data_IF_254098817850
#
_entry.id   IF_254098817850
#
_cell.length_a   1.000
_cell.length_b   1.000
_cell.length_c   1.000
_cell.angle_alpha   90.00
_cell.angle_beta   90.00
_cell.angle_gamma   90.00
#
_symmetry.space_group_name_H-M   'P 1'
#
loop_
_entity.id
_entity.type
_entity.pdbx_description
1 polymer ?
#
# COMPACT_ATOMS: atom_id res chain seq x y z
N UNK A 1 -2.02 -18.35 27.04
CA UNK A 1 -1.83 -19.80 26.20
C UNK A 1 -2.94 -20.29 26.18
N UNK A 2 -4.10 -20.01 27.24
CA UNK A 2 -5.77 -20.82 26.91
C UNK A 2 -6.31 -20.44 25.43
N UNK A 3 -5.72 -19.30 24.44
CA UNK A 3 -6.05 -18.87 23.27
C UNK A 3 -5.74 -19.87 22.35
N UNK A 4 -4.47 -19.75 22.81
CA UNK A 4 -3.30 -21.46 21.53
C UNK A 4 -4.03 -22.53 21.42
N UNK A 5 -4.30 -23.33 23.06
CA UNK A 5 -5.11 -24.56 23.26
C UNK A 5 -6.19 -24.80 22.94
N UNK A 6 -6.60 -23.69 21.75
CA UNK A 6 -7.71 -23.92 20.90
C UNK A 6 -7.87 -23.63 19.61
N UNK A 7 -6.41 -23.72 19.11
CA UNK A 7 -6.18 -23.64 17.72
C UNK A 7 -4.79 -24.38 17.27
N UNK A 8 -4.60 -25.69 17.65
CA UNK A 8 -3.73 -27.08 17.62
C UNK A 8 -2.57 -26.73 16.34
N UNK A 9 -2.80 -26.25 15.10
CA UNK A 9 -2.00 -26.34 14.54
C UNK A 9 -1.32 -24.88 14.70
N UNK A 10 -1.86 -23.72 15.38
CA UNK A 10 -1.14 -22.91 15.18
C UNK A 10 -0.29 -22.79 16.30
N UNK A 11 -0.42 -23.40 17.39
CA UNK A 11 0.17 -24.07 18.84
C UNK A 11 1.76 -24.75 18.43
N UNK A 12 1.15 -25.65 17.19
CA UNK A 12 2.14 -26.54 16.50
C UNK A 12 3.39 -25.71 16.45
N UNK A 13 2.89 -24.80 15.35
CA UNK A 13 4.03 -23.69 14.82
C UNK A 13 4.43 -22.83 16.08
N UNK A 14 3.92 -22.32 16.90
CA UNK A 14 3.87 -21.59 17.94
C UNK A 14 5.51 -22.15 18.54
N UNK A 15 5.35 -23.72 19.18
CA UNK A 15 6.37 -24.63 19.59
C UNK A 15 7.20 -24.77 19.13
N UNK A 16 6.98 -24.72 17.70
CA UNK A 16 8.24 -24.94 16.69
C UNK A 16 9.37 -24.18 16.86
N UNK A 17 9.30 -22.95 17.33
CA UNK A 17 9.99 -21.49 17.07
C UNK A 17 10.85 -21.98 18.22
N UNK A 18 10.64 -22.54 19.57
CA UNK A 18 11.01 -22.84 20.10
C UNK A 18 12.33 -23.06 20.44
N UNK A 19 13.02 -24.29 19.82
CA UNK A 19 14.17 -25.24 19.37
C UNK A 19 14.32 -25.11 18.06
N UNK A 20 15.73 -25.11 17.52
CA UNK A 20 16.00 -25.83 16.16
C UNK A 20 15.17 -26.75 15.74
N UNK A 21 15.50 -27.76 16.20
CA UNK A 21 15.18 -29.45 16.61
C UNK A 21 13.84 -29.64 16.18
N UNK A 22 12.60 -28.63 16.87
CA UNK A 22 11.34 -28.57 16.86
C UNK A 22 11.25 -27.63 15.57
N UNK A 23 11.46 -27.04 14.95
CA UNK A 23 11.82 -26.32 13.92
C UNK A 23 11.62 -27.28 12.62
N UNK A 24 12.66 -28.10 12.61
CA UNK A 24 12.91 -28.84 11.52
C UNK A 24 11.81 -29.68 11.58
N UNK A 25 11.69 -30.47 12.95
CA UNK A 25 10.44 -31.64 13.01
C UNK A 25 9.11 -30.85 12.63
N UNK A 26 8.51 -29.51 12.83
CA UNK A 26 7.38 -28.66 12.11
C UNK A 26 7.33 -28.49 10.93
N UNK A 27 9.08 -28.30 9.77
CA UNK A 27 9.30 -27.87 8.85
C UNK A 27 8.89 -29.34 7.74
N UNK A 28 9.65 -30.61 8.11
CA UNK A 28 9.57 -31.94 8.12
C UNK A 28 7.65 -32.66 7.67
N UNK A 29 7.20 -31.73 8.88
CA UNK A 29 5.94 -32.49 9.03
C UNK A 29 4.85 -31.69 8.23
N UNK A 30 4.97 -30.25 7.99
CA UNK A 30 3.96 -29.61 7.43
C UNK A 30 4.17 -29.09 6.18
N UNK A 31 6.07 -28.80 6.26
CA UNK A 31 6.34 -28.11 4.37
C UNK A 31 6.13 -29.08 3.63
N UNK A 32 5.98 -28.41 1.94
CA UNK A 32 6.47 -29.64 1.06
C UNK A 32 7.97 -29.90 1.28
N UNK A 33 7.91 -30.93 0.62
CA UNK A 33 9.92 -31.36 0.60
C UNK A 33 10.67 -30.26 -0.31
N UNK A 34 10.05 -29.63 -1.26
CA UNK A 34 10.78 -28.97 -2.19
C UNK A 34 10.72 -27.39 -1.76
N UNK A 35 10.34 -27.12 -0.46
CA UNK A 35 9.86 -25.92 0.42
C UNK A 35 11.33 -26.46 1.46
N UNK A 36 11.22 -27.43 1.67
CA UNK A 36 12.88 -27.54 2.03
C UNK A 36 13.52 -27.41 2.01
N UNK A 37 13.85 -28.12 0.95
CA UNK A 37 15.32 -28.16 -0.01
C UNK A 37 15.38 -26.55 -0.14
N UNK A 38 14.71 -26.20 -0.15
CA UNK A 38 14.76 -24.08 -0.62
C UNK A 38 15.06 -23.51 1.01
N UNK A 39 14.56 -24.45 1.94
CA UNK A 39 15.16 -23.70 3.22
C UNK A 39 16.31 -24.40 3.65
N UNK A 40 16.75 -25.58 3.21
CA UNK A 40 18.42 -25.52 3.68
C UNK A 40 19.52 -24.97 2.65
N UNK A 41 18.84 -24.33 1.16
CA UNK A 41 19.69 -24.33 0.21
C UNK A 41 19.71 -22.35 1.09
N UNK A 42 19.14 -22.08 1.70
CA UNK A 42 19.17 -20.69 1.84
C UNK A 42 20.48 -20.65 2.96
N UNK A 43 20.21 -21.80 3.74
CA UNK A 43 21.52 -21.76 4.57
C UNK A 43 23.06 -21.67 3.97
N UNK A 44 23.48 -21.76 2.65
CA UNK A 44 24.49 -21.48 1.94
C UNK A 44 24.23 -20.46 0.87
N UNK A 45 23.21 -19.82 1.36
CA UNK A 45 23.69 -18.11 0.32
C UNK A 45 23.97 -17.10 1.16
N UNK A 46 25.42 -17.37 1.45
CA UNK A 46 26.23 -16.14 2.18
C UNK A 46 26.46 -14.80 1.23
N UNK A 47 25.78 -15.07 -0.48
CA UNK A 47 25.98 -13.71 -0.85
C UNK A 47 24.14 -13.36 -1.41
N UNK A 48 24.45 -11.77 -0.76
CA UNK A 48 23.23 -10.84 -0.81
C UNK A 48 22.08 -10.95 -2.05
N UNK A 49 23.55 -11.37 -3.58
CA UNK A 49 22.38 -11.27 -4.60
C UNK A 49 21.88 -12.49 -4.99
N UNK A 50 22.23 -13.26 -4.36
CA UNK A 50 20.95 -14.70 -4.26
C UNK A 50 19.95 -14.66 -3.56
N UNK A 51 19.92 -13.83 -2.33
CA UNK A 51 18.51 -13.37 -1.78
C UNK A 51 18.31 -12.37 -2.60
N UNK A 52 18.46 -11.83 -3.10
CA UNK A 52 17.32 -11.10 -3.75
C UNK A 52 17.28 -11.58 -5.47
N UNK A 53 17.32 -12.30 -6.19
CA UNK A 53 17.14 -12.93 -6.75
C UNK A 53 16.08 -13.70 -5.79
N UNK A 54 16.19 -14.17 -5.03
CA UNK A 54 15.06 -15.41 -4.58
C UNK A 54 14.00 -14.69 -4.23
N UNK A 55 13.95 -13.57 -3.84
CA UNK A 55 13.08 -12.51 -3.27
C UNK A 55 12.27 -12.21 -4.38
N UNK A 56 13.11 -12.08 -5.65
CA UNK A 56 12.33 -11.40 -6.85
C UNK A 56 11.74 -12.64 -7.43
N UNK A 57 12.26 -13.73 -7.63
CA UNK A 57 11.61 -15.23 -7.88
C UNK A 57 10.30 -15.29 -7.05
N UNK A 58 9.73 -15.29 -5.64
CA UNK A 58 8.91 -15.41 -5.18
C UNK A 58 8.05 -14.10 -5.50
N UNK A 59 8.50 -12.57 -5.72
CA UNK A 59 7.94 -12.02 -5.98
C UNK A 59 7.09 -11.79 -7.22
N UNK A 60 7.35 -12.55 -7.82
CA UNK A 60 7.41 -12.91 -9.24
C UNK A 60 6.20 -14.19 -9.15
N UNK A 61 6.65 -15.18 -8.42
CA UNK A 61 5.60 -16.07 -8.30
C UNK A 61 4.40 -15.64 -7.90
N UNK A 62 4.53 -14.96 -6.90
CA UNK A 62 3.45 -14.89 -6.30
C UNK A 62 2.48 -13.94 -6.82
N UNK A 63 3.29 -12.24 -8.01
CA UNK A 63 2.50 -11.87 -8.40
C UNK A 63 1.89 -12.21 -9.82
N UNK A 64 2.28 -13.22 -9.81
CA UNK A 64 2.36 -14.76 -11.36
C UNK A 64 1.26 -15.44 -11.26
N UNK A 65 0.90 -15.53 -9.83
CA UNK A 65 -0.41 -16.69 -8.79
C UNK A 65 -1.66 -15.99 -8.62
N UNK A 66 -1.67 -14.64 -8.38
CA UNK A 66 -3.09 -13.69 -8.41
C UNK A 66 -3.41 -13.08 -9.79
N UNK A 67 -2.97 -12.84 -10.23
CA UNK A 67 -3.15 -12.61 -11.86
C UNK A 67 -2.63 -13.62 -12.89
N UNK A 68 -3.74 -14.82 -12.98
CA UNK A 68 -4.05 -15.91 -13.57
C UNK A 68 -3.28 -15.68 -14.69
N UNK A 69 -2.42 -16.92 -14.84
CA UNK A 69 -2.13 -17.82 -15.97
C UNK A 69 -3.76 -17.90 -16.88
N UNK A 70 -4.08 -16.16 -17.73
CA UNK A 70 -4.30 -16.13 -18.74
C UNK A 70 -3.27 -16.09 -19.66
N UNK A 71 -3.15 -17.63 -20.04
CA UNK A 71 -2.39 -18.03 -20.93
C UNK A 71 -2.30 -17.12 -22.21
N UNK A 72 -1.52 -16.49 -22.71
CA UNK A 72 -1.37 -16.09 -23.96
C UNK A 72 -0.71 -17.18 -24.64
N UNK A 73 -1.83 -17.86 -24.62
CA UNK A 73 -2.71 -18.47 -26.13
C UNK A 73 -1.85 -17.89 -27.88
N UNK A 74 -0.90 -17.36 -27.63
CA UNK A 74 -1.00 -16.76 -29.12
C UNK A 74 -1.62 -17.70 -29.98
N UNK A 75 -3.21 -17.44 -29.77
CA UNK A 75 -3.92 -17.96 -30.90
C UNK A 75 -3.73 -16.53 -31.27
N UNK A 76 -3.37 -17.29 -32.63
CA UNK A 76 -3.17 -16.48 -34.16
C UNK A 76 -5.00 -16.04 -34.29
N UNK A 77 -4.99 -14.25 -34.16
CA UNK A 77 -5.97 -14.00 -34.00
C UNK A 77 -7.30 -14.45 -35.13
N UNK A 78 -7.58 -15.32 -34.99
CA UNK A 78 -9.11 -15.24 -35.51
C UNK A 78 -9.60 -13.81 -35.66
N UNK A 79 -10.15 -13.50 -36.58
CA UNK A 79 -10.33 -12.01 -37.53
C UNK A 79 -11.94 -11.69 -36.43
N UNK A 80 -11.60 -11.63 -34.95
CA UNK A 80 -12.30 -10.92 -34.23
C UNK A 80 -12.72 -9.70 -34.42
N UNK A 81 -14.05 -9.25 -34.52
CA UNK A 81 -14.27 -7.93 -35.02
C UNK A 81 -13.73 -6.85 -33.84
N UNK A 82 -12.84 -5.79 -34.38
CA UNK A 82 -12.58 -4.91 -33.63
C UNK A 82 -13.53 -4.00 -33.77
N UNK A 83 -13.33 -2.89 -32.58
CA UNK A 83 -14.23 -1.65 -32.47
C UNK A 83 -13.32 -0.63 -32.62
N UNK A 84 -13.62 0.48 -33.47
CA UNK A 84 -12.68 1.53 -32.20
C UNK A 84 -13.48 2.37 -31.61
N UNK A 85 -13.15 3.13 -30.59
CA UNK A 85 -13.21 3.87 -29.39
C UNK A 85 -12.45 5.18 -29.39
N UNK A 86 -13.49 5.85 -29.59
CA UNK A 86 -12.80 7.33 -29.60
C UNK A 86 -12.13 7.45 -27.95
N UNK A 87 -11.56 8.07 -27.16
CA UNK A 87 -11.12 9.24 -26.27
C UNK A 87 -10.62 10.20 -26.25
N UNK A 88 -11.56 11.41 -25.28
CA UNK A 88 -11.91 12.54 -25.65
C UNK A 88 -11.15 13.63 -24.50
N UNK A 89 -9.89 13.91 -24.40
CA UNK A 89 -9.36 14.74 -23.25
C UNK A 89 -10.52 15.60 -23.02
N UNK A 90 -10.47 15.82 -21.62
CA UNK A 90 -11.49 16.67 -21.33
C UNK A 90 -10.28 18.52 -20.89
N UNK A 91 -9.51 18.80 -21.67
CA UNK A 91 -8.95 20.24 -21.66
C UNK A 91 -10.00 21.30 -21.42
N UNK A 92 -8.84 22.31 -20.85
CA UNK A 92 -9.98 23.47 -20.27
C UNK A 92 -9.87 24.56 -21.47
N UNK A 93 -8.99 24.82 -22.44
CA UNK A 93 -8.18 24.86 -23.59
C UNK A 93 -9.22 25.45 -24.70
N UNK A 94 -10.30 24.85 -24.67
CA UNK A 94 -11.20 24.22 -25.65
C UNK A 94 -11.26 23.98 -26.53
N UNK A 95 -9.85 23.19 -27.01
CA UNK A 95 -9.82 22.27 -28.06
C UNK A 95 -9.69 21.08 -27.49
N UNK A 96 -10.94 19.89 -27.45
CA UNK A 96 -11.14 18.63 -27.26
C UNK A 96 -9.98 17.82 -28.34
N UNK A 97 -9.18 17.08 -27.46
CA UNK A 97 -8.28 16.54 -28.64
C UNK A 97 -8.86 14.66 -28.75
N UNK A 98 -9.02 14.42 -29.74
CA UNK A 98 -9.75 13.05 -30.11
C UNK A 98 -8.58 11.78 -30.04
N UNK A 99 -8.46 11.19 -29.70
CA UNK A 99 -7.51 9.91 -30.35
C UNK A 99 -8.57 8.50 -30.35
N UNK A 100 -8.66 8.45 -31.48
CA UNK A 100 -8.85 6.59 -32.19
C UNK A 100 -8.02 5.89 -31.72
N UNK A 101 -8.57 4.96 -30.83
CA UNK A 101 -8.01 3.29 -30.68
C UNK A 101 -8.51 2.35 -30.76
N UNK A 102 -7.61 1.34 -32.11
CA UNK A 102 -8.94 -0.02 -32.29
C UNK A 102 -8.64 -0.88 -31.07
N UNK A 103 -9.95 -1.49 -30.84
CA UNK A 103 -9.53 -2.85 -29.50
C UNK A 103 -9.95 -4.14 -30.10
N UNK A 104 -9.86 -5.25 -30.22
CA UNK A 104 -11.18 -6.43 -29.85
C UNK A 104 -12.20 -6.19 -29.16
N UNK A 105 -13.39 -6.74 -29.60
CA UNK A 105 -14.55 -6.47 -28.60
C UNK A 105 -14.37 -7.51 -27.64
N UNK A 106 -13.83 -8.58 -27.11
CA UNK A 106 -13.23 -9.42 -26.16
C UNK A 106 -12.29 -9.31 -25.01
N UNK A 107 -11.22 -7.97 -25.55
CA UNK A 107 -10.21 -7.84 -25.30
C UNK A 107 -10.41 -6.51 -23.82
N UNK A 108 -9.38 -7.05 -22.86
CA UNK A 108 -9.82 -6.27 -21.43
C UNK A 108 -9.86 -4.48 -21.69
N UNK A 109 -10.22 -4.07 -21.70
CA UNK A 109 -10.25 -1.92 -22.20
C UNK A 109 -8.79 -1.92 -20.98
N UNK A 110 -8.35 -2.63 -20.17
CA UNK A 110 -6.86 -1.81 -19.48
C UNK A 110 -6.17 -1.65 -20.22
N UNK A 111 -6.05 -2.51 -21.27
CA UNK A 111 -4.73 -2.54 -22.29
C UNK A 111 -4.97 -1.31 -23.18
N UNK A 112 -6.06 -0.84 -23.35
CA UNK A 112 -6.44 0.49 -24.24
C UNK A 112 -6.50 1.89 -23.68
N UNK A 113 -6.47 1.43 -22.26
CA UNK A 113 -6.35 2.62 -21.23
C UNK A 113 -4.32 3.07 -20.86
N UNK A 114 -4.08 1.35 -21.04
CA UNK A 114 -2.41 1.47 -20.70
C UNK A 114 -1.62 2.21 -22.09
N UNK A 115 -2.19 1.36 -23.22
CA UNK A 115 -1.67 2.13 -24.38
C UNK A 115 -2.15 4.03 -24.35
N UNK A 116 -3.09 4.50 -24.55
CA UNK A 116 -3.91 5.76 -24.23
C UNK A 116 -2.44 7.00 -22.95
N UNK A 117 -2.33 6.29 -22.36
CA UNK A 117 -1.72 7.36 -20.99
C UNK A 117 -0.04 6.73 -21.26
N UNK A 118 0.31 6.40 -22.06
CA UNK A 118 1.90 6.19 -22.92
C UNK A 118 1.74 6.61 -23.97
N UNK A 119 0.85 7.11 -24.99
CA UNK A 119 0.49 7.64 -26.02
C UNK A 119 0.31 9.32 -25.66
N UNK A 120 0.20 9.11 -24.10
CA UNK A 120 0.06 10.79 -23.66
C UNK A 120 1.24 11.20 -22.67
N UNK A 121 2.06 10.04 -22.54
CA UNK A 121 3.10 10.42 -21.86
C UNK A 121 2.64 10.91 -20.01
N UNK A 122 1.64 10.37 -19.98
CA UNK A 122 1.18 10.28 -18.53
C UNK A 122 1.02 9.18 -17.55
N UNK A 123 0.88 8.86 -16.22
CA UNK A 123 0.37 7.90 -15.38
C UNK A 123 -0.78 7.15 -15.77
N UNK A 124 -1.12 6.22 -16.06
CA UNK A 124 -2.56 5.28 -15.99
C UNK A 124 -3.43 6.02 -14.31
N UNK A 125 -2.79 6.50 -13.35
CA UNK A 125 -2.90 6.54 -12.48
C UNK A 125 -3.40 8.41 -12.09
N UNK A 126 -2.79 8.96 -12.79
CA UNK A 126 -3.37 10.10 -13.10
C UNK A 126 -4.63 10.42 -13.83
N UNK A 127 -5.04 9.54 -15.07
CA UNK A 127 -6.03 9.64 -15.54
C UNK A 127 -7.83 9.07 -14.80
N UNK A 128 -8.57 9.60 -15.40
CA UNK A 128 -10.16 9.57 -14.91
C UNK A 128 -10.67 8.90 -15.86
N UNK A 129 -11.15 8.11 -16.01
CA UNK A 129 -11.98 7.94 -17.51
C UNK A 129 -13.60 7.95 -17.35
N UNK A 130 -14.51 7.90 -17.65
CA UNK A 130 -16.20 8.25 -17.46
C UNK A 130 -16.69 7.93 -19.30
N UNK A 131 -17.49 6.86 -19.37
CA UNK A 131 -18.06 6.51 -20.20
C UNK A 131 -19.54 6.41 -19.89
N UNK A 132 -20.35 7.10 -20.80
CA UNK A 132 -21.91 7.56 -20.59
C UNK A 132 -22.06 7.94 -19.58
N UNK A 133 -21.29 8.97 -18.48
CA UNK A 133 -21.57 9.35 -17.24
C UNK A 133 -21.23 8.60 -16.01
N UNK A 134 -20.50 7.16 -16.04
CA UNK A 134 -19.76 6.75 -15.16
C UNK A 134 -18.50 6.61 -14.93
N UNK A 135 -17.96 6.50 -13.94
CA UNK A 135 -16.76 6.27 -13.64
C UNK A 135 -16.08 4.87 -13.70
N UNK A 136 -14.94 5.30 -14.88
CA UNK A 136 -14.72 3.40 -14.85
C UNK A 136 -13.29 3.43 -14.29
N UNK A 137 -13.37 2.14 -13.33
CA UNK A 137 -12.50 2.34 -12.41
C UNK A 137 -11.47 1.21 -13.01
N UNK A 138 -10.09 1.16 -12.69
CA UNK A 138 -8.84 0.43 -13.65
C UNK A 138 -9.22 -0.70 -12.47
N UNK A 139 -9.53 -0.70 -11.89
CA UNK A 139 -9.74 -2.30 -11.23
C UNK A 139 -11.16 -3.37 -11.69
N UNK A 140 -12.19 -2.05 -12.00
CA UNK A 140 -13.10 -2.96 -12.57
C UNK A 140 -12.83 -3.39 -13.78
N UNK A 141 -12.27 -2.28 -14.86
CA UNK A 141 -12.27 -2.38 -16.46
C UNK A 141 -11.09 -3.60 -16.52
N UNK A 142 -10.55 -3.34 -15.72
CA UNK A 142 -9.37 -4.73 -15.76
C UNK A 142 -9.37 -5.97 -15.87
N UNK A 143 -10.94 -6.39 -16.31
CA UNK A 143 -11.81 -7.92 -16.62
C UNK A 143 -12.83 -7.88 -17.25
N UNK A 144 -13.10 -6.22 -17.65
CA UNK A 144 -14.37 -5.74 -18.82
C UNK A 144 -13.81 -5.74 -19.91
N UNK A 145 -14.75 -6.44 -20.94
CA UNK A 145 -14.23 -6.33 -22.56
C UNK A 145 -15.78 -4.59 -23.05
N UNK A 146 -15.11 -4.38 -24.18
CA UNK A 146 -16.04 -3.59 -24.80
C UNK A 146 -17.34 -4.41 -25.07
N UNK A 147 -17.84 -5.39 -25.24
CA UNK A 147 -18.79 -5.93 -24.83
C UNK A 147 -19.62 -6.24 -23.66
N UNK A 148 -18.72 -6.40 -22.64
CA UNK A 148 -19.36 -6.42 -21.41
C UNK A 148 -20.09 -5.42 -20.94
N UNK A 149 -19.39 -3.76 -21.46
CA UNK A 149 -19.82 -2.51 -21.08
C UNK A 149 -20.44 -1.94 -22.21
N UNK A 150 -21.54 -2.98 -23.48
CA UNK A 150 -21.93 -3.08 -24.33
C UNK A 150 -21.53 -1.65 -25.37
N UNK A 151 -20.54 -1.33 -25.40
CA UNK A 151 -19.67 -0.17 -26.23
C UNK A 151 -20.06 -0.68 -27.52
N UNK A 152 -20.25 -0.01 -28.57
CA UNK A 152 -20.53 0.33 -29.83
C UNK A 152 -19.51 0.82 -30.23
N UNK A 153 -19.02 0.83 -32.13
CA UNK A 153 -18.03 1.42 -33.03
C UNK A 153 -18.17 2.88 -32.50
N UNK A 154 -17.31 3.76 -32.77
CA UNK A 154 -17.18 4.66 -32.05
C UNK A 154 -17.60 5.40 -31.09
N UNK A 155 -17.93 5.08 -30.21
CA UNK A 155 -18.54 5.05 -28.82
C UNK A 155 -17.28 5.92 -28.15
N UNK A 156 -17.52 7.14 -27.43
CA UNK A 156 -17.01 8.03 -26.77
C UNK A 156 -16.81 7.50 -25.20
N UNK A 157 -15.09 7.81 -24.81
CA UNK A 157 -15.12 7.75 -23.29
C UNK A 157 -14.24 9.07 -23.14
N UNK A 158 -14.62 10.21 -21.97
CA UNK A 158 -13.91 10.75 -21.92
C UNK A 158 -12.94 10.51 -20.56
N UNK A 159 -11.56 11.50 -20.87
CA UNK A 159 -10.76 10.90 -19.97
C UNK A 159 -10.04 12.58 -19.50
N UNK A 160 -10.62 12.50 -17.83
CA UNK A 160 -9.89 13.67 -17.39
C UNK A 160 -8.82 13.30 -16.77
N UNK A 161 -7.89 14.13 -16.65
CA UNK A 161 -6.84 14.20 -16.23
C UNK A 161 -6.70 14.82 -14.64
N UNK A 162 -6.10 14.11 -13.47
CA UNK A 162 -6.42 14.46 -12.15
C UNK A 162 -5.36 15.13 -11.69
N UNK A 163 -3.97 15.54 -12.54
CA UNK A 163 -3.06 16.61 -11.79
C UNK A 163 -3.23 17.91 -12.27
N UNK A 164 -4.28 18.50 -13.77
CA UNK A 164 -4.81 19.08 -13.66
C UNK A 164 -5.87 20.15 -12.84
N UNK A 165 -6.50 19.14 -11.99
CA UNK A 165 -7.60 19.61 -10.89
C UNK A 165 -6.99 20.15 -10.01
N UNK A 166 -6.05 21.35 -10.24
CA UNK A 166 -5.73 22.07 -9.24
C UNK A 166 -6.43 24.05 -9.45
N UNK A 167 -7.20 24.14 -9.29
CA UNK A 167 -7.81 25.48 -9.36
C UNK A 167 -9.30 25.85 -9.69
N UNK A 168 -10.00 25.37 -10.19
CA UNK A 168 -11.41 25.97 -10.30
C UNK A 168 -12.40 25.40 -9.11
N UNK A 169 -12.98 26.02 -8.23
CA UNK A 169 -13.80 26.38 -7.30
C UNK A 169 -15.09 26.06 -8.65
N UNK A 170 -15.65 24.50 -7.94
CA UNK A 170 -17.38 24.72 -8.36
C UNK A 170 -17.72 24.47 -6.98
N UNK A 171 -18.73 25.23 -6.94
CA UNK A 171 -20.13 25.42 -6.11
C UNK A 171 -20.73 24.27 -6.03
N UNK A 172 -20.99 23.78 -4.48
CA UNK A 172 -21.67 22.87 -3.89
C UNK A 172 -23.23 22.91 -4.62
N UNK A 173 -23.60 21.89 -5.60
CA UNK A 173 -24.84 21.32 -5.14
C UNK A 173 -25.48 20.54 -4.60
N UNK A 174 -26.39 21.22 -3.49
CA UNK A 174 -27.15 20.51 -2.66
C UNK A 174 -27.68 19.27 -3.25
N UNK A 175 -27.60 18.07 -3.01
CA UNK A 175 -28.26 16.79 -2.99
C UNK A 175 -28.41 16.21 -1.82
N UNK A 176 -29.60 15.99 -1.30
CA UNK A 176 -30.36 15.32 0.30
C UNK A 176 -29.82 13.73 0.08
N UNK A 177 -29.32 13.69 1.01
CA UNK A 177 -29.08 12.25 1.37
C UNK A 177 -30.04 11.07 1.99
N UNK A 178 -31.29 10.60 1.28
CA UNK A 178 -31.80 10.24 2.31
C UNK A 178 -31.34 8.30 2.27
N UNK A 179 -30.82 7.74 3.63
CA UNK A 179 -30.28 6.67 3.98
C UNK A 179 -31.34 5.96 3.33
N UNK A 180 -31.83 5.19 2.95
CA UNK A 180 -32.75 3.27 2.85
C UNK A 180 -31.28 2.40 2.70
N UNK A 181 -31.35 1.81 3.64
CA UNK A 181 -30.58 0.08 4.47
C UNK A 181 -31.30 -0.50 3.68
N UNK A 182 -31.08 -1.24 2.21
CA UNK A 182 -31.92 -2.36 2.04
C UNK A 182 -30.98 -3.74 2.14
N UNK A 183 -31.13 -4.59 3.09
CA UNK A 183 -31.15 -5.97 3.35
C UNK A 183 -31.30 -6.56 1.82
N UNK A 184 -29.92 -6.95 1.81
CA UNK A 184 -29.50 -8.10 0.81
C UNK A 184 -29.37 -9.78 1.51
N UNK A 185 -31.06 -10.14 1.37
CA UNK A 185 -30.71 -12.01 1.53
C UNK A 185 -30.21 -12.51 0.85
N UNK A 186 -28.90 -13.55 1.33
CA UNK A 186 -28.58 -14.59 -0.32
C UNK A 186 -29.33 -15.49 0.15
N UNK A 187 -29.92 -15.76 -1.45
CA UNK A 187 -30.56 -17.13 -0.95
C UNK A 187 -29.78 -18.23 -1.63
N UNK A 188 -29.33 -19.48 -0.60
CA UNK A 188 -28.75 -20.37 -0.99
C UNK A 188 -29.04 -21.11 -1.98
N UNK A 189 -29.23 -21.59 -2.70
CA UNK A 189 -29.41 -22.13 -4.28
C UNK A 189 -28.98 -23.72 -3.89
N UNK A 190 -29.40 -24.58 -3.02
CA UNK A 190 -29.45 -25.73 -2.97
C UNK A 190 -29.59 -26.78 -4.47
N UNK A 191 -27.87 -26.75 -5.52
CA UNK A 191 -27.84 -27.78 -6.33
C UNK A 191 -27.38 -29.47 -5.89
N UNK A 192 -28.65 -30.28 -5.92
CA UNK A 192 -28.30 -31.45 -5.68
C UNK A 192 -27.86 -32.04 -7.28
N UNK A 193 -26.90 -32.89 -7.17
CA UNK A 193 -26.48 -33.68 -8.35
C UNK A 193 -26.23 -35.41 -8.04
N UNK A 194 -27.00 -36.23 -7.92
CA UNK A 194 -26.94 -37.17 -8.06
C UNK A 194 -25.90 -37.53 -8.24
N UNK A 195 -25.37 -38.84 -7.67
CA UNK A 195 -24.53 -40.50 -8.40
C UNK A 195 -24.34 -40.19 -9.90
N UNK A 196 -23.13 -41.21 -9.99
CA UNK A 196 -23.00 -42.51 -10.54
C UNK A 196 -22.18 -43.07 -10.17
N UNK A 197 -21.96 -44.22 -9.44
CA UNK A 197 -21.05 -45.22 -9.39
C UNK A 197 -20.56 -46.21 -10.94
N UNK A 198 -19.47 -45.88 -11.09
CA UNK A 198 -18.83 -47.43 -11.88
C UNK A 198 -17.23 -47.98 -11.02
N UNK A 199 -17.48 -48.83 -10.61
CA UNK A 199 -16.28 -49.76 -10.58
C UNK A 199 -14.98 -50.14 -11.69
N UNK A 200 -14.23 -50.04 -11.41
CA UNK A 200 -13.58 -51.21 -11.38
C UNK A 200 -11.85 -51.32 -11.30
N UNK A 201 -12.28 -52.08 -10.26
CA UNK A 201 -10.97 -52.99 -9.45
C UNK A 201 -9.74 -53.59 -10.05
N UNK A 202 -8.47 -52.63 -10.33
CA UNK A 202 -7.54 -53.14 -10.46
C UNK A 202 -6.22 -52.64 -9.36
N UNK A 203 -6.14 -53.92 -8.76
CA UNK A 203 -4.88 -53.78 -7.30
C UNK A 203 -3.95 -53.61 -8.80
N UNK A 204 -3.31 -53.11 -8.60
CA UNK A 204 -1.65 -52.71 -9.04
C UNK A 204 -0.94 -52.28 -8.06
N UNK A 205 0.17 -53.18 -7.69
CA UNK A 205 1.23 -52.65 -6.49
C UNK A 205 1.26 -51.05 -6.04
N UNK A 206 2.15 -50.88 -4.88
CA UNK A 206 2.29 -49.00 -4.71
C UNK A 206 3.44 -48.84 -5.32
N UNK A 207 3.40 -48.66 -6.44
CA UNK A 207 4.37 -47.43 -6.80
C UNK A 207 3.77 -46.08 -6.32
N UNK A 208 4.85 -45.97 -5.75
CA UNK A 208 5.13 -44.61 -4.59
C UNK A 208 4.76 -43.42 -5.80
N UNK A 209 3.92 -42.94 -6.47
CA UNK A 209 4.24 -41.69 -7.26
C UNK A 209 4.08 -40.84 -6.49
N UNK A 210 5.37 -40.23 -6.68
CA UNK A 210 5.03 -38.69 -6.27
C UNK A 210 4.11 -37.92 -6.66
N UNK A 211 3.24 -37.24 -5.52
CA UNK A 211 2.11 -36.75 -5.93
C UNK A 211 2.84 -35.57 -6.32
N UNK A 212 1.56 -35.10 -7.60
CA UNK A 212 1.62 -34.45 -8.69
C UNK A 212 1.89 -32.70 -8.12
N UNK A 213 3.09 -32.09 -8.42
CA UNK A 213 3.06 -30.48 -7.33
C UNK A 213 1.98 -29.79 -7.60
N UNK A 214 1.06 -30.21 -8.84
CA UNK A 214 -0.15 -29.51 -9.04
C UNK A 214 -1.56 -29.91 -7.72
N UNK A 215 -1.12 -31.07 -7.24
CA UNK A 215 -2.21 -31.56 -6.29
C UNK A 215 -1.32 -31.01 -4.98
N UNK A 216 -0.21 -30.64 -4.46
CA UNK A 216 0.35 -30.59 -3.16
C UNK A 216 -0.13 -29.00 -3.02
N UNK A 217 0.03 -28.04 -4.31
CA UNK A 217 -0.77 -26.72 -4.27
C UNK A 217 -2.28 -26.79 -3.57
N UNK A 218 -2.71 -27.62 -3.99
CA UNK A 218 -4.27 -27.26 -3.90
C UNK A 218 -4.63 -27.85 -1.94
N UNK A 219 -3.57 -28.91 -1.83
CA UNK A 219 -3.89 -29.40 -0.63
C UNK A 219 -3.36 -28.19 0.47
N UNK A 220 -2.39 -27.79 -0.02
CA UNK A 220 -1.64 -26.80 0.85
C UNK A 220 -2.71 -25.07 0.66
N UNK A 221 -3.19 -25.39 -0.03
CA UNK A 221 -4.38 -24.03 -0.09
C UNK A 221 -5.51 -24.43 0.45
N UNK A 222 -6.07 -25.29 0.20
CA UNK A 222 -6.92 -26.32 1.42
C UNK A 222 -6.80 -26.15 3.05
N UNK A 223 -4.98 -26.23 3.48
CA UNK A 223 -4.74 -26.65 4.25
C UNK A 223 -4.79 -24.87 5.25
N UNK A 224 -4.49 -23.87 4.24
CA UNK A 224 -4.17 -23.03 4.72
C UNK A 224 -5.65 -21.77 4.31
N UNK A 225 -6.95 -22.33 4.02
CA UNK A 225 -8.13 -22.14 4.25
C UNK A 225 -8.56 -22.72 5.39
N UNK A 226 -8.31 -23.65 5.96
CA UNK A 226 -8.91 -24.21 7.71
C UNK A 226 -8.02 -23.35 8.53
N UNK A 227 -7.34 -23.06 8.34
CA UNK A 227 -6.54 -21.72 9.38
C UNK A 227 -7.01 -20.65 9.36
N UNK A 228 -7.45 -19.98 8.02
CA UNK A 228 -8.33 -18.95 7.85
C UNK A 228 -10.09 -18.78 8.55
N UNK A 229 -10.24 -19.82 7.87
CA UNK A 229 -11.66 -20.39 8.75
C UNK A 229 -11.72 -20.03 10.46
N UNK A 230 -10.35 -21.16 11.01
CA UNK A 230 -10.73 -20.72 12.36
C UNK A 230 -10.58 -19.44 13.11
N UNK A 231 -9.60 -19.16 12.18
CA UNK A 231 -8.73 -18.13 12.68
C UNK A 231 -9.53 -16.43 12.66
N UNK A 232 -10.64 -16.46 11.93
CA UNK A 232 -11.52 -15.37 11.27
C UNK A 232 -12.57 -14.57 12.14
N UNK A 233 -13.09 -15.46 12.72
CA UNK A 233 -14.22 -14.98 13.53
C UNK A 233 -13.01 -14.97 14.89
N UNK A 234 -12.31 -14.76 15.22
CA UNK A 234 -11.08 -14.13 16.83
C UNK A 234 -10.76 -12.87 16.18
N UNK A 235 -10.08 -13.02 15.09
CA UNK A 235 -9.28 -11.75 14.34
C UNK A 235 -10.22 -10.70 14.04
N UNK A 236 -11.41 -10.81 13.64
CA UNK A 236 -12.91 -10.15 13.73
C UNK A 236 -12.65 -9.42 15.15
N UNK A 237 -13.40 -10.50 16.23
CA UNK A 237 -13.35 -10.03 17.44
C UNK A 237 -12.33 -9.12 17.99
N UNK A 238 -11.02 -9.72 17.92
CA UNK A 238 -9.81 -8.24 18.33
C UNK A 238 -9.83 -7.29 17.66
N UNK A 239 -10.26 -7.16 16.37
CA UNK A 239 -10.46 -6.06 15.53
C UNK A 239 -11.44 -5.05 16.30
N UNK A 240 -12.65 -5.29 16.31
CA UNK A 240 -13.71 -5.20 16.83
C UNK A 240 -13.27 -4.11 18.39
N UNK A 241 -12.79 -5.07 19.35
CA UNK A 241 -11.96 -4.69 20.58
C UNK A 241 -11.34 -3.55 20.35
N UNK A 242 -10.39 -3.78 19.77
CA UNK A 242 -9.16 -2.48 19.37
C UNK A 242 -9.91 -1.43 18.61
N UNK A 243 -11.21 -1.63 17.87
CA UNK A 243 -11.72 -0.04 17.43
C UNK A 243 -12.52 0.63 18.92
N UNK A 244 -13.07 -0.55 19.81
CA UNK A 244 -14.19 0.21 21.03
C UNK A 244 -13.12 0.77 21.97
N UNK A 245 -11.95 0.04 21.89
CA UNK A 245 -10.62 1.13 23.13
C UNK A 245 -10.17 2.37 22.75
N UNK A 246 -10.03 2.45 20.65
CA UNK A 246 -10.14 3.68 20.16
C UNK A 246 -11.20 4.46 20.69
N UNK A 247 -12.56 4.15 20.68
CA UNK A 247 -13.68 4.99 20.71
C UNK A 247 -13.61 5.49 22.05
N UNK A 248 -13.11 5.06 22.79
CA UNK A 248 -13.44 5.09 24.85
C UNK A 248 -12.62 6.19 24.83
N UNK A 249 -11.11 6.17 24.29
CA UNK A 249 -10.10 7.11 24.47
C UNK A 249 -10.14 8.49 24.28
N UNK A 250 -11.10 9.22 23.88
CA UNK A 250 -11.57 10.50 23.32
C UNK A 250 -12.51 10.65 24.39
N UNK A 251 -11.89 11.27 25.42
CA UNK A 251 -13.46 11.78 26.15
C UNK A 251 -13.89 12.70 25.68
N UNK A 252 -15.42 13.40 25.82
CA UNK A 252 -15.78 14.30 24.35
C UNK A 252 -14.79 15.88 25.42
N UNK A 253 -14.08 16.39 23.91
CA UNK A 253 -13.36 17.53 24.57
C UNK A 253 -13.88 18.35 25.13
N UNK A 254 -13.85 18.82 26.14
CA UNK A 254 -14.22 19.25 26.95
C UNK A 254 -13.88 20.94 26.57
N UNK A 255 -14.76 21.23 26.08
CA UNK A 255 -14.70 22.95 25.39
C UNK A 255 -14.51 23.65 26.67
N UNK A 256 -13.53 24.19 27.46
CA UNK A 256 -13.61 24.70 28.65
C UNK A 256 -14.11 25.63 27.38
N UNK A 257 -15.09 26.41 28.45
CA UNK A 257 -15.84 27.82 28.15
C UNK A 257 -14.78 28.67 29.05
N UNK A 258 -14.14 29.34 28.25
CA UNK A 258 -13.33 30.94 28.79
C UNK A 258 -14.68 31.30 29.58
N UNK A 259 -14.40 31.35 30.90
CA UNK A 259 -14.86 32.16 31.97
C UNK A 259 -13.96 33.40 31.72
N UNK A 260 -14.51 34.50 31.24
CA UNK A 260 -14.60 36.07 31.15
C UNK A 260 -14.29 36.40 32.83
N UNK A 261 -13.01 36.07 33.58
CA UNK A 261 -12.67 37.27 34.08
C UNK A 261 -11.21 37.62 34.27
N UNK A 262 -10.81 38.75 34.29
CA UNK A 262 -9.99 39.82 34.94
C UNK A 262 -9.23 40.75 33.93
N UNK A 263 -9.38 41.67 34.11
CA UNK A 263 -8.66 42.40 33.53
C UNK A 263 -6.92 42.61 33.71
N UNK A 264 -6.26 41.70 33.62
CA UNK A 264 -4.46 41.82 33.63
C UNK A 264 -4.11 42.49 33.01
N UNK A 265 -3.65 43.83 33.21
CA UNK A 265 -2.72 45.28 32.82
C UNK A 265 -1.16 44.21 32.65
N UNK A 266 -1.21 44.31 31.68
CA UNK A 266 1.04 43.40 31.67
C UNK A 266 0.93 43.56 29.68
N UNK A 267 1.98 43.02 29.63
CA UNK A 267 2.94 44.02 28.68
C UNK A 267 2.11 43.94 27.04
N UNK A 268 2.46 45.27 26.42
CA UNK A 268 2.05 45.62 25.26
C UNK A 268 1.96 44.53 24.55
N UNK A 269 1.04 44.58 23.60
CA UNK A 269 1.22 43.36 22.56
C UNK A 269 1.81 43.80 21.21
N UNK A 270 3.21 43.24 21.18
CA UNK A 270 4.11 43.26 20.15
C UNK A 270 3.04 42.69 18.72
N UNK A 271 3.13 43.67 17.99
CA UNK A 271 2.23 43.20 16.72
C UNK A 271 3.13 42.23 15.93
N UNK A 272 2.59 41.08 15.54
CA UNK A 272 3.41 40.23 15.35
C UNK A 272 2.85 40.55 13.47
N UNK A 273 3.85 40.72 13.18
CA UNK A 273 3.51 41.37 11.37
C UNK A 273 3.90 40.05 10.52
N UNK A 274 3.37 39.26 10.55
CA UNK A 274 2.71 37.93 9.71
C UNK A 274 1.12 37.83 9.31
N UNK A 275 0.70 39.12 8.55
CA UNK A 275 -0.94 38.69 7.83
C UNK A 275 -0.47 39.32 6.75
N UNK A 276 0.43 38.57 5.79
CA UNK A 276 -0.05 38.55 3.64
C UNK A 276 0.26 36.79 3.93
N UNK A 277 -1.10 36.37 3.34
CA UNK A 277 -0.54 35.58 2.44
C UNK A 277 -0.53 34.27 2.72
N UNK A 278 -0.61 33.65 3.91
CA UNK A 278 -0.26 32.10 3.82
C UNK A 278 -1.19 31.54 4.30
N UNK A 279 -2.64 31.68 3.53
CA UNK A 279 -3.64 30.39 3.73
C UNK A 279 -2.91 28.82 3.78
N UNK A 280 -2.13 28.51 4.60
CA UNK A 280 -1.36 27.20 3.69
C UNK A 280 -1.94 26.33 5.72
N UNK A 281 -2.43 25.23 5.14
CA UNK A 281 -2.83 24.08 5.63
C UNK A 281 -1.76 23.64 6.93
N UNK A 282 -1.89 23.48 8.31
CA UNK A 282 -0.96 23.62 9.30
C UNK A 282 -0.01 22.59 8.75
N UNK A 283 1.36 23.46 8.35
CA UNK A 283 2.25 22.53 7.94
C UNK A 283 3.02 21.96 8.56
N UNK A 284 3.84 20.26 8.48
CA UNK A 284 3.97 20.07 9.30
C UNK A 284 4.93 20.28 9.93
N UNK A 285 4.66 19.60 11.37
CA UNK A 285 5.47 20.36 12.75
C UNK A 285 6.98 19.34 12.49
N UNK A 286 7.31 18.95 11.80
CA UNK A 286 8.89 17.98 11.62
C UNK A 286 9.39 18.09 10.65
N UNK A 287 10.46 18.73 10.52
CA UNK A 287 11.58 18.35 9.62
C UNK A 287 12.10 16.88 9.44
N UNK A 288 12.24 16.15 8.17
CA UNK A 288 13.45 14.82 8.23
C UNK A 288 14.52 15.44 7.51
N UNK A 289 15.65 15.36 8.49
CA UNK A 289 17.06 15.27 8.51
C UNK A 289 17.97 14.57 8.16
N UNK A 290 18.92 14.47 7.96
CA UNK A 290 19.88 13.31 7.42
C UNK A 290 21.07 13.95 7.72
N UNK A 291 21.96 13.29 9.10
CA UNK A 291 23.24 13.45 9.35
C UNK A 291 23.97 12.18 9.74
N UNK A 292 26.00 12.77 8.59
CA UNK A 292 26.52 11.72 8.47
C UNK A 292 27.90 12.53 7.40
N UNK A 293 28.58 11.97 7.21
CA UNK A 293 29.94 12.16 6.51
C UNK A 293 29.31 12.48 5.32
N UNK A 294 29.93 14.13 4.98
CA UNK A 294 29.42 15.12 3.40
C UNK A 294 29.42 14.50 2.50
N UNK A 295 30.20 13.48 1.83
CA UNK A 295 30.41 12.85 0.79
C UNK A 295 28.98 11.94 0.57
N UNK A 296 28.63 10.92 1.40
CA UNK A 296 27.12 10.47 1.53
C UNK A 296 25.91 10.99 2.02
N UNK A 297 25.55 12.35 2.12
CA UNK A 297 24.40 12.63 2.51
C UNK A 297 23.65 13.16 0.88
N UNK A 298 24.58 12.64 -0.15
CA UNK A 298 24.28 13.00 -1.36
C UNK A 298 23.65 11.70 -1.85
N UNK A 299 24.41 10.59 -1.14
CA UNK A 299 23.84 9.31 -1.53
C UNK A 299 22.08 8.31 -1.05
N UNK A 300 22.43 8.90 0.12
CA UNK A 300 20.71 8.46 0.17
C UNK A 300 19.47 8.78 -0.60
N UNK A 301 19.38 8.57 -1.90
CA UNK A 301 18.63 8.57 -2.51
C UNK A 301 17.30 8.21 -2.10
N UNK A 302 16.53 8.74 -1.06
CA UNK A 302 14.66 8.56 -1.16
C UNK A 302 14.86 6.70 -0.64
N UNK A 303 15.57 6.73 0.71
CA UNK A 303 14.68 5.63 1.55
C UNK A 303 13.35 5.76 1.60
N UNK A 304 12.59 5.01 1.17
CA UNK A 304 11.31 4.57 1.29
C UNK A 304 10.63 4.75 2.88
N UNK A 305 10.20 5.57 3.12
CA UNK A 305 9.67 5.93 4.72
C UNK A 305 9.20 4.49 5.15
N UNK A 306 9.02 3.22 4.78
CA UNK A 306 8.76 2.10 5.08
C UNK A 306 9.10 1.02 5.59
N UNK A 307 10.33 1.53 6.10
CA UNK A 307 11.53 0.86 6.61
C UNK A 307 12.08 1.74 8.28
N UNK A 308 11.29 2.68 8.92
CA UNK A 308 11.94 3.35 9.59
C UNK A 308 11.79 3.20 11.22
N UNK A 309 11.10 1.49 11.38
CA UNK A 309 10.97 1.40 12.44
C UNK A 309 11.84 0.80 13.42
N UNK A 310 13.32 1.10 13.34
CA UNK A 310 14.26 0.34 13.08
C UNK A 310 14.93 1.80 14.39
N UNK A 311 15.87 1.36 15.92
CA UNK A 311 15.42 1.83 16.47
C UNK A 311 16.36 2.68 17.19
N UNK A 312 17.10 3.56 16.18
CA UNK A 312 18.10 3.91 15.92
C UNK A 312 17.75 5.44 15.22
N UNK A 313 16.42 6.13 14.78
CA UNK A 313 15.75 7.78 14.76
C UNK A 313 15.90 8.47 15.45
N UNK A 314 17.36 9.50 15.21
CA UNK A 314 17.68 11.03 16.31
C UNK A 314 16.16 11.32 16.09
N UNK A 315 16.21 12.26 17.25
CA UNK A 315 14.62 12.61 17.29
C UNK A 315 15.09 14.00 18.09
N UNK A 316 15.37 15.33 17.50
CA UNK A 316 15.33 16.83 18.72
C UNK A 316 14.09 17.48 18.35
N UNK A 317 13.80 17.90 20.09
CA UNK A 317 12.56 18.32 20.29
C UNK A 317 13.04 19.69 19.91
N UNK A 318 12.86 20.96 19.69
CA UNK A 318 13.01 22.35 19.69
C UNK A 318 12.07 23.02 20.31
N UNK A 319 10.97 22.63 20.73
CA UNK A 319 9.94 23.05 21.20
C UNK A 319 9.67 23.80 22.45
N UNK A 320 9.89 25.47 22.42
CA UNK A 320 9.81 26.20 23.62
C UNK A 320 11.28 26.82 22.99
N UNK A 321 12.14 26.29 22.62
CA UNK A 321 14.05 26.98 22.27
C UNK A 321 13.19 28.28 21.67
N UNK A 322 14.32 29.32 21.69
CA UNK A 322 14.55 30.65 20.92
C UNK A 322 15.44 30.03 19.84
N UNK A 323 15.75 30.91 18.81
CA UNK A 323 16.81 30.27 17.52
C UNK A 323 17.60 30.51 17.82
N UNK A 324 18.67 30.89 18.95
CA UNK A 324 19.94 31.07 19.48
C UNK A 324 19.80 29.85 20.01
N UNK A 325 19.07 29.31 21.28
CA UNK A 325 19.02 28.18 21.78
C UNK A 325 19.03 26.94 21.18
N UNK A 326 18.11 27.13 20.25
CA UNK A 326 17.64 25.88 19.34
C UNK A 326 19.16 25.64 18.03
N UNK A 327 19.80 26.26 17.98
CA UNK A 327 20.97 26.59 17.13
C UNK A 327 22.25 25.81 17.54
N UNK A 328 22.35 26.58 19.05
CA UNK A 328 23.22 26.23 20.12
C UNK A 328 23.60 24.52 20.13
N UNK A 329 21.94 23.73 20.81
CA UNK A 329 21.69 22.71 20.94
C UNK A 329 21.79 22.04 19.96
N UNK A 330 21.78 22.03 18.65
CA UNK A 330 22.29 21.10 17.06
C UNK A 330 23.13 21.50 17.14
N UNK A 331 24.35 22.40 17.35
CA UNK A 331 25.72 22.46 17.11
C UNK A 331 26.21 21.05 18.15
N UNK A 332 26.23 21.50 19.39
CA UNK A 332 26.13 20.43 20.79
C UNK A 332 25.95 19.42 20.09
N UNK A 333 24.78 18.79 20.17
CA UNK A 333 24.53 17.56 19.51
C UNK A 333 24.99 16.99 17.98
N UNK A 334 25.25 17.82 17.79
CA UNK A 334 25.93 17.73 15.68
C UNK A 334 26.96 16.54 15.87
N UNK A 335 28.13 16.78 17.20
CA UNK A 335 28.67 15.70 16.42
C UNK A 335 29.05 14.60 17.06
N UNK A 336 27.90 13.95 18.40
CA UNK A 336 27.47 12.72 18.91
C UNK A 336 26.94 12.20 17.48
N UNK A 337 25.85 13.21 16.99
CA UNK A 337 25.15 12.43 15.93
C UNK A 337 25.97 11.85 14.72
N UNK A 338 26.89 12.75 14.47
CA UNK A 338 28.16 12.02 13.40
C UNK A 338 28.75 10.90 14.24
N UNK A 339 28.93 10.61 15.19
CA UNK A 339 29.82 9.94 15.50
C UNK A 339 28.68 8.46 15.46
N UNK A 340 27.54 9.00 16.00
CA UNK A 340 26.55 7.67 15.72
C UNK A 340 26.33 7.04 14.16
N UNK A 341 26.12 8.06 13.48
CA UNK A 341 26.06 7.62 12.45
C UNK A 341 27.43 7.18 11.05
N UNK A 342 28.62 7.34 12.22
CA UNK A 342 30.09 6.91 11.05
C UNK A 342 29.85 5.39 12.03
N UNK A 343 29.57 5.17 13.29
CA UNK A 343 29.62 3.70 13.77
C UNK A 343 28.20 2.73 13.25
N UNK A 344 27.15 2.98 11.92
CA UNK A 344 26.48 2.43 11.95
C UNK A 344 26.97 1.89 10.58
N UNK A 345 26.27 1.07 9.64
CA UNK A 345 26.47 0.58 8.56
C UNK A 345 26.20 1.72 7.44
N UNK A 346 27.72 1.43 6.08
CA UNK A 346 27.65 2.65 5.49
C UNK A 346 26.12 2.38 4.29
N UNK A 347 25.64 3.68 3.78
CA UNK A 347 26.49 4.84 3.61
C UNK A 347 27.04 5.78 5.04
N UNK A 348 27.02 5.64 6.08
CA UNK A 348 27.00 6.17 7.37
C UNK A 348 26.53 7.24 7.66
N UNK A 349 25.51 7.57 7.23
CA UNK A 349 23.96 8.60 7.13
C UNK A 349 22.78 7.63 7.87
N UNK A 350 22.15 8.71 9.25
CA UNK A 350 21.25 8.24 9.98
C UNK A 350 20.01 9.45 9.63
N UNK A 351 19.12 8.78 9.52
CA UNK A 351 17.78 9.67 9.62
C UNK A 351 17.31 10.16 10.73
N UNK A 352 17.23 11.74 10.74
CA UNK A 352 16.57 12.54 11.86
C UNK A 352 15.31 13.10 11.92
N UNK A 353 14.65 13.50 13.46
CA UNK A 353 13.54 14.20 13.12
C UNK A 353 13.55 15.71 13.88
N UNK A 354 13.19 16.71 13.09
CA UNK A 354 13.24 17.75 14.21
C UNK A 354 12.14 18.66 14.42
N UNK A 355 11.73 18.43 15.35
CA UNK A 355 10.36 19.33 16.29
C UNK A 355 10.81 20.94 15.99
N UNK A 356 9.53 21.48 15.44
CA UNK A 356 9.51 22.67 15.84
C UNK A 356 8.05 23.50 16.43
N UNK A 357 8.06 24.32 17.19
CA UNK A 357 6.53 25.09 17.30
C UNK A 357 6.37 26.08 15.41
N UNK A 358 4.94 26.32 15.53
CA UNK A 358 4.41 27.03 15.01
C UNK A 358 5.06 28.31 14.85
N UNK A 359 5.64 28.74 14.14
CA UNK A 359 5.91 30.45 14.05
C UNK A 359 7.50 31.06 13.87
N UNK A 360 7.94 30.04 13.63
CA UNK A 360 9.94 30.44 13.57
C UNK A 360 10.39 29.70 11.99
N UNK A 361 9.43 30.46 10.57
CA UNK A 361 9.81 29.98 9.70
C UNK A 361 11.85 30.21 9.24
N UNK A 362 11.81 31.60 9.95
CA UNK A 362 13.24 32.05 10.28
C UNK A 362 14.51 30.60 10.16
N UNK A 363 14.19 29.96 10.93
CA UNK A 363 14.74 28.79 11.53
C UNK A 363 15.51 27.83 10.54
N UNK A 364 13.70 27.55 9.50
CA UNK A 364 14.08 26.77 8.64
C UNK A 364 14.80 26.69 7.17
N UNK A 365 14.81 28.56 7.04
CA UNK A 365 15.78 28.60 6.20
C UNK A 365 16.75 28.63 6.43
N UNK A 366 17.84 29.07 7.99
CA UNK A 366 19.13 28.79 8.53
C UNK A 366 18.97 27.78 8.39
N UNK A 367 18.41 26.42 8.21
CA UNK A 367 19.02 24.91 8.15
C UNK A 367 19.07 24.25 7.53
N UNK A 368 17.76 25.15 6.47
CA UNK A 368 18.60 24.48 4.68
C UNK A 368 20.12 25.12 4.34
N UNK A 369 20.29 26.33 4.51
CA UNK A 369 21.61 27.03 4.26
C UNK A 369 22.44 26.46 5.32
N UNK A 370 22.70 25.99 6.05
CA UNK A 370 24.08 25.12 6.71
C UNK A 370 24.29 23.90 6.57
N UNK A 371 22.87 23.30 5.79
CA UNK A 371 23.02 21.77 4.94
C UNK A 371 23.64 21.82 3.54
N UNK A 372 23.89 23.36 3.10
CA UNK A 372 24.53 23.77 1.66
C UNK A 372 25.88 24.38 1.92
N UNK A 373 26.69 24.71 2.94
CA UNK A 373 28.04 25.04 2.92
C UNK A 373 28.79 23.38 3.66
#
# INVERSE_FOLDING_TARGET
REILAQLPQCLEGFCAVETPQKMERYAKKYLPPEYRQLMTSIGNLSDRRHINNYVGQIGEEFCSSSSSQIMNIHDSPAQGEKIIIVIVDSFVDGEARHSRLEVARRAPLKSLFTRYADDRGLSLRSLRFVYKGKTLFLSSVGKMSPDDMKMSHEDEIVANDSSVVISQETSPSKKTKSKQQRHRKSKKTRGATKSSMKSSNRRSAPESSEPNPAQLKILHSESLTLVHEEAGPRLKLIRQRLNNLSLQRTRPKIRSSDTKSHPFRGPSFIDNPCSHGCGGKAGRAYFHIHVGAVENLYKTRSLSCGSLHGSNMITADLHGMTSNEALSYLDDRLGEWIDMAMRGEYPWVMPGMVFFMFGQTDLCALINIHHCQ
#
